data_IF_200817198752
#
_entry.id   IF_200817198752
#
_cell.length_a   1.000
_cell.length_b   1.000
_cell.length_c   1.000
_cell.angle_alpha   90.00
_cell.angle_beta   90.00
_cell.angle_gamma   90.00
#
_symmetry.space_group_name_H-M   'P 1'
#
loop_
_entity.id
_entity.type
_entity.pdbx_description
1 polymer ?
#
# COMPACT_ATOMS: atom_id res chain seq x y z
N UNK A 1 -10.24 -36.82 -23.35
CA UNK A 1 -10.77 -36.41 -22.00
C UNK A 1 -9.93 -36.95 -21.24
N UNK A 2 -8.97 -36.65 -20.11
CA UNK A 2 -8.27 -37.27 -19.15
C UNK A 2 -9.74 -37.75 -17.91
N UNK A 3 -10.24 -38.71 -18.33
CA UNK A 3 -11.06 -39.50 -17.17
C UNK A 3 -10.43 -39.92 -16.13
N UNK A 4 -11.15 -39.37 -15.13
CA UNK A 4 -10.57 -40.56 -14.08
C UNK A 4 -11.69 -41.52 -13.52
N UNK A 5 -11.30 -42.68 -13.18
CA UNK A 5 -12.32 -43.75 -13.14
C UNK A 5 -12.56 -43.59 -11.54
N UNK A 6 -13.95 -44.28 -11.46
CA UNK A 6 -14.79 -44.44 -10.82
C UNK A 6 -13.82 -44.98 -8.77
N UNK A 7 -13.65 -46.15 -9.59
CA UNK A 7 -12.84 -46.97 -8.80
C UNK A 7 -11.65 -45.89 -7.78
N UNK A 8 -11.00 -45.01 -8.48
CA UNK A 8 -9.92 -44.52 -8.20
C UNK A 8 -10.29 -43.36 -6.81
N UNK A 9 -11.94 -42.72 -6.72
CA UNK A 9 -12.31 -41.83 -5.88
C UNK A 9 -12.54 -42.76 -4.80
N UNK A 10 -13.10 -44.22 -5.21
CA UNK A 10 -13.78 -44.87 -4.31
C UNK A 10 -12.01 -45.27 -3.35
N UNK A 11 -11.28 -45.41 -3.74
CA UNK A 11 -10.23 -46.10 -3.38
C UNK A 11 -9.64 -44.89 -2.25
N UNK A 12 -9.42 -43.61 -3.11
CA UNK A 12 -9.01 -42.30 -2.14
C UNK A 12 -9.78 -42.05 -0.80
N UNK A 13 -11.28 -42.70 -0.92
CA UNK A 13 -12.33 -42.46 0.34
C UNK A 13 -11.53 -43.69 1.33
N UNK A 14 -11.91 -44.67 0.91
CA UNK A 14 -11.25 -45.99 1.65
C UNK A 14 -10.15 -45.94 2.31
N UNK A 15 -9.15 -45.37 2.17
CA UNK A 15 -7.98 -45.09 2.45
C UNK A 15 -8.08 -43.66 3.87
N UNK A 16 -9.11 -43.71 3.83
CA UNK A 16 -9.33 -42.74 5.14
C UNK A 16 -10.56 -42.93 6.21
N UNK A 17 -11.22 -43.43 5.63
CA UNK A 17 -12.89 -43.86 6.24
C UNK A 17 -12.93 -45.60 6.16
N UNK A 18 -12.06 -46.40 5.55
CA UNK A 18 -11.75 -47.51 5.70
C UNK A 18 -12.14 -48.36 7.00
N UNK A 19 -12.23 -49.57 7.20
CA UNK A 19 -12.67 -50.26 8.37
C UNK A 19 -10.78 -50.53 8.80
N UNK A 20 -9.85 -50.67 8.06
CA UNK A 20 -8.88 -50.95 8.05
C UNK A 20 -7.49 -50.04 8.39
N UNK A 21 -8.20 -48.14 9.37
CA UNK A 21 -7.83 -47.40 9.81
C UNK A 21 -8.41 -46.62 10.81
N UNK A 22 -8.84 -47.32 11.96
CA UNK A 22 -9.06 -47.35 13.50
C UNK A 22 -9.98 -45.94 13.51
N UNK A 23 -10.77 -45.16 12.45
CA UNK A 23 -11.58 -44.22 12.27
C UNK A 23 -12.59 -44.66 11.27
N UNK A 24 -13.74 -44.10 11.94
CA UNK A 24 -15.52 -44.08 11.68
C UNK A 24 -15.48 -44.46 9.98
N UNK A 25 -16.46 -45.60 10.08
CA UNK A 25 -17.42 -46.29 9.07
C UNK A 25 -18.35 -44.56 8.27
N UNK A 26 -19.06 -45.22 7.22
CA UNK A 26 -20.23 -44.16 6.84
C UNK A 26 -21.00 -44.20 7.62
N UNK A 27 -21.41 -42.91 8.40
CA UNK A 27 -22.56 -42.69 9.44
C UNK A 27 -23.82 -43.03 8.99
N UNK A 28 -24.31 -43.44 7.53
CA UNK A 28 -25.63 -43.63 6.79
C UNK A 28 -26.10 -45.45 7.34
N UNK A 29 -27.40 -45.26 7.15
CA UNK A 29 -27.66 -47.14 7.28
C UNK A 29 -27.55 -47.91 6.50
N UNK A 30 -26.46 -49.49 6.94
CA UNK A 30 -26.37 -49.95 6.52
C UNK A 30 -27.22 -50.39 5.37
N UNK A 31 -28.62 -50.99 5.37
CA UNK A 31 -29.45 -50.71 4.54
C UNK A 31 -29.36 -49.76 3.02
N UNK A 32 -29.10 -48.51 3.71
CA UNK A 32 -29.29 -47.66 2.54
C UNK A 32 -27.87 -47.58 1.71
N UNK A 33 -26.39 -47.71 2.73
CA UNK A 33 -25.22 -48.09 1.96
C UNK A 33 -25.07 -49.11 0.95
N UNK A 34 -25.93 -50.21 1.38
CA UNK A 34 -25.73 -51.66 0.53
C UNK A 34 -26.84 -51.80 -0.56
N UNK A 35 -27.47 -50.46 -0.70
CA UNK A 35 -29.15 -50.12 -1.66
C UNK A 35 -27.99 -49.37 -3.12
N UNK A 36 -26.62 -49.03 -2.52
CA UNK A 36 -25.88 -48.22 -3.14
C UNK A 36 -24.54 -48.80 -3.61
N UNK A 37 -24.23 -50.09 -3.26
CA UNK A 37 -23.37 -51.06 -3.30
C UNK A 37 -22.14 -50.32 -2.52
N UNK A 38 -22.35 -49.42 -1.53
CA UNK A 38 -21.30 -48.95 -0.77
C UNK A 38 -20.40 -47.96 -1.63
N UNK A 39 -21.34 -47.33 -2.20
CA UNK A 39 -20.48 -46.39 -3.38
C UNK A 39 -20.41 -44.98 -3.00
N UNK A 40 -19.45 -44.59 -2.53
CA UNK A 40 -19.57 -43.13 -1.85
C UNK A 40 -19.79 -41.78 -2.88
N UNK A 41 -19.32 -42.45 -3.99
CA UNK A 41 -19.74 -40.99 -5.25
C UNK A 41 -21.12 -40.59 -5.19
N UNK A 42 -21.60 -41.66 -5.28
CA UNK A 42 -22.99 -41.59 -5.52
C UNK A 42 -23.95 -40.42 -4.64
N UNK A 43 -23.86 -40.48 -3.12
CA UNK A 43 -24.35 -39.60 -2.12
C UNK A 43 -23.36 -38.69 -1.82
N UNK A 44 -22.52 -38.55 -2.10
CA UNK A 44 -21.28 -37.16 -1.71
C UNK A 44 -20.49 -36.22 -2.88
N UNK A 45 -20.39 -37.14 -4.00
CA UNK A 45 -20.26 -36.58 -5.26
C UNK A 45 -21.23 -36.15 -6.64
N UNK A 46 -22.66 -35.91 -6.23
CA UNK A 46 -23.90 -36.02 -7.60
C UNK A 46 -23.10 -34.69 -8.56
N UNK A 47 -23.33 -35.31 -9.77
CA UNK A 47 -23.02 -34.38 -10.56
C UNK A 47 -24.18 -33.59 -10.88
N UNK A 48 -23.91 -31.88 -10.56
CA UNK A 48 -24.67 -30.77 -11.06
C UNK A 48 -24.13 -30.17 -12.38
N UNK A 49 -25.01 -29.64 -13.19
CA UNK A 49 -24.50 -28.86 -14.42
C UNK A 49 -24.37 -27.32 -13.94
N UNK A 50 -23.12 -26.44 -14.43
CA UNK A 50 -23.29 -25.57 -14.15
C UNK A 50 -24.30 -24.65 -15.36
N UNK A 51 -24.81 -23.52 -14.66
CA UNK A 51 -25.99 -22.68 -15.57
C UNK A 51 -24.68 -21.75 -16.02
N UNK A 52 -23.71 -21.47 -16.17
CA UNK A 52 -23.25 -20.62 -17.03
C UNK A 52 -22.17 -20.85 -18.07
N UNK A 53 -21.63 -22.28 -18.14
CA UNK A 53 -20.75 -23.01 -18.68
C UNK A 53 -21.37 -24.24 -19.63
N UNK A 54 -21.39 -24.52 -20.73
CA UNK A 54 -22.14 -25.45 -21.17
C UNK A 54 -20.49 -26.74 -21.68
N UNK A 55 -20.87 -27.79 -21.13
CA UNK A 55 -20.00 -28.94 -20.99
C UNK A 55 -19.15 -28.92 -19.60
N UNK A 56 -19.37 -28.54 -18.86
CA UNK A 56 -18.51 -28.57 -17.33
C UNK A 56 -19.17 -28.97 -16.12
N UNK A 57 -19.80 -30.28 -15.50
CA UNK A 57 -19.75 -30.60 -14.52
C UNK A 57 -18.96 -30.24 -13.07
N UNK A 58 -19.45 -29.67 -12.01
CA UNK A 58 -19.20 -29.85 -11.01
C UNK A 58 -19.42 -30.69 -10.25
N UNK A 59 -18.79 -31.09 -9.19
CA UNK A 59 -19.02 -32.21 -8.16
C UNK A 59 -18.32 -31.40 -6.98
N UNK A 60 -19.36 -30.70 -5.86
CA UNK A 60 -18.75 -30.04 -5.25
C UNK A 60 -18.51 -31.41 -3.54
N UNK A 61 -17.62 -31.16 -2.83
CA UNK A 61 -17.30 -31.84 -1.91
C UNK A 61 -17.20 -30.82 -0.88
N UNK A 62 -18.05 -31.15 -0.16
CA UNK A 62 -17.99 -31.06 1.25
C UNK A 62 -17.89 -31.59 2.70
N UNK A 63 -16.25 -31.45 3.02
CA UNK A 63 -15.53 -32.37 3.63
C UNK A 63 -15.47 -31.36 4.58
N UNK A 64 -16.74 -31.39 5.99
CA UNK A 64 -16.67 -30.75 7.22
C UNK A 64 -15.69 -31.27 8.12
N UNK A 65 -14.34 -30.87 8.46
CA UNK A 65 -13.67 -31.13 9.31
C UNK A 65 -14.46 -31.03 10.22
N UNK A 66 -14.04 -31.92 11.52
CA UNK A 66 -14.70 -31.62 13.00
C UNK A 66 -13.90 -31.01 13.29
N UNK A 67 -14.00 -29.67 14.29
CA UNK A 67 -12.94 -29.01 15.26
C UNK A 67 -12.50 -29.74 16.04
N UNK A 68 -11.50 -30.68 15.84
CA UNK A 68 -10.81 -31.10 16.63
C UNK A 68 -10.28 -30.22 17.99
N UNK A 69 -10.23 -29.85 18.54
CA UNK A 69 -9.74 -29.15 20.23
C UNK A 69 -8.68 -28.48 19.42
N UNK A 70 -8.08 -27.54 19.42
CA UNK A 70 -7.27 -26.82 18.52
C UNK A 70 -6.71 -26.47 19.46
N UNK A 71 -6.05 -26.98 20.59
CA UNK A 71 -6.00 -26.10 21.94
C UNK A 71 -4.08 -26.26 21.52
N UNK A 72 -3.96 -26.95 20.54
CA UNK A 72 -2.88 -26.49 19.74
C UNK A 72 -2.29 -25.19 19.34
N UNK A 73 -3.19 -24.61 18.86
CA UNK A 73 -3.54 -22.95 18.46
C UNK A 73 -2.92 -22.18 18.83
N UNK A 74 -2.23 -22.52 20.22
CA UNK A 74 -1.46 -21.17 20.90
C UNK A 74 -0.16 -21.38 21.03
N UNK A 75 0.36 -22.04 19.97
CA UNK A 75 1.98 -21.93 19.57
C UNK A 75 2.15 -20.82 18.86
N UNK A 76 2.87 -19.63 19.51
CA UNK A 76 3.41 -18.16 18.36
C UNK A 76 3.85 -19.15 17.29
N UNK A 77 3.45 -19.08 16.07
CA UNK A 77 3.76 -19.60 15.22
C UNK A 77 4.84 -18.43 14.75
N UNK A 78 6.08 -18.42 15.20
CA UNK A 78 7.31 -17.72 15.11
C UNK A 78 7.33 -17.83 13.47
N UNK A 79 7.56 -16.68 12.80
CA UNK A 79 8.32 -16.29 11.68
C UNK A 79 9.03 -17.52 11.28
N UNK A 80 9.50 -18.20 10.80
CA UNK A 80 10.28 -18.79 10.36
C UNK A 80 11.30 -18.53 9.10
N UNK A 81 11.02 -17.82 8.59
CA UNK A 81 11.39 -17.78 7.43
C UNK A 81 10.27 -17.30 5.94
N UNK A 82 10.97 -17.31 4.93
CA UNK A 82 10.62 -16.88 3.22
C UNK A 82 10.61 -18.29 2.35
N UNK A 83 9.96 -19.04 1.95
CA UNK A 83 10.43 -19.83 0.96
C UNK A 83 10.14 -19.71 -0.36
N UNK A 84 10.75 -19.64 -1.75
CA UNK A 84 10.34 -19.68 -2.81
C UNK A 84 9.83 -21.12 -3.24
N UNK A 85 8.51 -20.82 -3.60
CA UNK A 85 7.45 -21.98 -3.80
C UNK A 85 7.81 -22.41 -5.90
N UNK A 86 8.21 -21.42 -6.82
CA UNK A 86 7.79 -21.31 -8.04
C UNK A 86 9.30 -21.41 -8.04
N UNK A 87 10.13 -21.66 -7.70
CA UNK A 87 12.00 -21.35 -8.15
C UNK A 87 12.79 -21.85 -6.60
N UNK A 88 13.34 -23.16 -6.99
CA UNK A 88 14.05 -23.57 -5.81
C UNK A 88 15.29 -23.15 -5.60
N UNK A 89 15.62 -22.01 -6.24
CA UNK A 89 17.12 -21.38 -6.27
C UNK A 89 16.60 -20.31 -6.79
N UNK A 90 15.89 -19.56 -5.86
CA UNK A 90 15.62 -18.18 -5.85
C UNK A 90 17.27 -17.19 -5.30
N UNK A 91 17.71 -16.66 -6.07
CA UNK A 91 18.75 -15.52 -5.88
C UNK A 91 18.59 -14.71 -4.42
N UNK A 92 20.08 -14.18 -4.25
CA UNK A 92 20.01 -13.68 -2.81
C UNK A 92 19.09 -12.47 -2.78
N UNK A 93 19.31 -11.65 -3.82
CA UNK A 93 18.64 -10.66 -3.94
C UNK A 93 16.70 -10.77 -4.47
N UNK A 94 16.27 -11.74 -5.05
CA UNK A 94 14.83 -12.34 -5.07
C UNK A 94 14.82 -12.40 -3.95
N UNK A 95 15.05 -13.73 -2.91
CA UNK A 95 15.21 -13.66 -1.56
C UNK A 95 14.77 -12.28 -0.54
N UNK A 96 16.03 -11.27 -0.90
CA UNK A 96 15.49 -10.11 0.60
C UNK A 96 14.59 -9.10 -0.04
N UNK A 97 13.83 -8.90 -1.72
CA UNK A 97 12.74 -8.48 -2.26
C UNK A 97 11.78 -8.94 -1.59
N UNK A 98 11.91 -10.69 -1.51
CA UNK A 98 10.56 -10.98 -0.47
C UNK A 98 10.21 -10.62 0.39
N UNK A 99 11.93 -10.53 1.41
CA UNK A 99 11.51 -10.65 2.62
C UNK A 99 11.01 -8.22 2.94
N UNK A 100 11.35 -7.80 2.04
CA UNK A 100 10.73 -6.30 2.16
C UNK A 100 9.23 -6.55 1.16
N UNK A 101 8.72 -6.89 0.12
CA UNK A 101 6.97 -7.22 0.26
C UNK A 101 6.58 -7.74 1.53
N UNK A 102 6.78 -8.70 2.09
CA UNK A 102 6.36 -9.06 3.45
C UNK A 102 6.50 -8.28 4.07
N UNK A 103 7.72 -7.14 4.51
CA UNK A 103 7.48 -6.57 5.65
C UNK A 103 6.20 -5.25 5.23
N UNK A 104 6.48 -4.87 3.74
CA UNK A 104 5.34 -3.85 3.31
C UNK A 104 4.00 -4.24 3.39
N UNK A 105 3.51 -5.43 3.08
CA UNK A 105 2.33 -5.85 2.60
C UNK A 105 1.90 -6.60 3.91
N UNK A 106 2.51 -7.30 4.85
CA UNK A 106 1.88 -8.11 6.17
C UNK A 106 2.39 -7.70 7.13
N UNK A 107 3.19 -7.26 7.78
CA UNK A 107 3.96 -6.86 9.04
C UNK A 107 5.54 -6.07 8.93
N UNK A 108 5.22 -4.63 9.36
CA UNK A 108 6.00 -4.10 9.62
C UNK A 108 7.43 -4.40 10.45
N UNK A 109 8.20 -5.62 11.11
CA UNK A 109 8.88 -5.52 11.68
C UNK A 109 10.19 -5.43 11.24
N UNK A 110 10.83 -4.67 11.69
CA UNK A 110 12.82 -4.54 11.61
C UNK A 110 13.52 -5.82 11.56
N UNK A 111 13.18 -6.99 11.87
CA UNK A 111 13.82 -7.89 11.96
C UNK A 111 13.91 -8.41 10.13
N UNK A 112 12.66 -8.26 9.13
CA UNK A 112 12.52 -8.80 8.00
C UNK A 112 13.23 -8.00 7.19
N UNK A 113 13.89 -6.58 7.86
CA UNK A 113 14.57 -5.73 6.71
C UNK A 113 16.02 -6.47 6.48
N UNK A 114 16.47 -6.52 8.10
CA UNK A 114 17.34 -6.82 8.63
C UNK A 114 18.05 -8.31 7.66
N UNK A 115 17.03 -9.00 7.78
CA UNK A 115 17.05 -10.29 6.61
C UNK A 115 17.57 -9.97 5.16
N UNK A 116 16.70 -8.70 4.97
CA UNK A 116 17.10 -8.63 3.31
C UNK A 116 18.10 -7.82 3.18
N UNK A 117 18.78 -7.09 4.25
CA UNK A 117 19.83 -6.38 4.21
C UNK A 117 21.28 -7.75 4.31
N UNK A 118 20.85 -8.58 5.09
CA UNK A 118 21.62 -9.58 4.96
C UNK A 118 22.06 -10.34 3.57
N UNK A 119 20.65 -11.09 3.10
CA UNK A 119 20.85 -11.24 1.75
C UNK A 119 21.41 -10.62 0.63
N UNK A 120 21.12 -9.43 0.66
CA UNK A 120 21.70 -8.27 -0.23
C UNK A 120 23.22 -8.07 0.03
N UNK A 121 23.93 -8.64 0.94
CA UNK A 121 25.36 -8.12 1.30
C UNK A 121 25.73 -9.44 0.80
N UNK A 122 24.90 -10.70 0.44
CA UNK A 122 25.36 -12.24 -0.65
C UNK A 122 26.30 -11.79 -2.34
N UNK A 123 25.38 -10.38 -2.90
CA UNK A 123 25.81 -10.05 -4.19
C UNK A 123 25.55 -8.51 -4.08
N UNK A 124 26.51 -8.05 -3.54
CA UNK A 124 26.33 -6.21 -3.29
C UNK A 124 27.23 -6.12 -4.91
N UNK A 125 27.92 -6.32 -4.78
CA UNK A 125 28.68 -6.14 -6.54
C UNK A 125 27.50 -5.95 -7.86
N UNK A 126 26.65 -7.35 -7.46
CA UNK A 126 25.54 -7.46 -8.70
C UNK A 126 24.35 -6.19 -8.61
N UNK A 127 23.92 -6.10 -7.20
CA UNK A 127 23.30 -5.05 -6.81
C UNK A 127 23.67 -3.37 -7.25
N UNK A 128 24.53 -3.31 -6.89
CA UNK A 128 25.76 -2.15 -7.46
C UNK A 128 25.76 -1.82 -8.55
N UNK A 129 26.24 -2.90 -9.83
CA UNK A 129 26.24 -2.25 -11.09
C UNK A 129 25.50 -2.99 -11.74
N UNK A 130 24.39 -3.96 -11.77
CA UNK A 130 22.79 -3.86 -12.58
C UNK A 130 22.27 -3.24 -12.07
N UNK A 131 21.64 -3.42 -10.87
CA UNK A 131 20.66 -3.13 -10.17
C UNK A 131 20.67 -1.42 -9.40
N UNK A 132 21.83 -0.76 -9.94
CA UNK A 132 22.41 0.69 -9.27
C UNK A 132 21.94 0.66 -7.32
N UNK A 133 21.95 -0.24 -6.97
CA UNK A 133 21.80 -0.52 -5.73
C UNK A 133 20.11 0.01 -5.50
N UNK A 134 19.08 0.00 -5.95
CA UNK A 134 17.79 -0.09 -6.33
C UNK A 134 17.21 -0.87 -4.64
N UNK A 135 18.40 -2.34 -4.03
CA UNK A 135 17.64 -2.58 -3.73
C UNK A 135 17.28 -2.45 -2.18
N UNK A 136 19.20 -2.10 -1.97
CA UNK A 136 19.35 -1.35 -0.85
C UNK A 136 18.70 -0.12 -0.63
N UNK A 137 18.74 0.66 -1.32
CA UNK A 137 17.79 2.50 -1.25
C UNK A 137 16.35 2.05 -0.63
N UNK A 138 15.56 0.81 -1.05
CA UNK A 138 14.76 0.77 -0.61
C UNK A 138 14.61 0.22 0.94
N UNK A 139 15.38 -0.98 1.27
CA UNK A 139 15.45 -1.35 2.76
C UNK A 139 16.17 -0.56 3.90
N UNK A 140 16.76 0.60 3.25
CA UNK A 140 17.26 1.74 4.23
C UNK A 140 15.80 2.60 4.34
N UNK A 141 15.40 2.92 2.97
CA UNK A 141 14.00 3.98 2.96
C UNK A 141 12.99 3.26 3.59
N UNK A 142 13.31 2.10 4.30
CA UNK A 142 11.72 1.05 4.97
C UNK A 142 12.19 1.18 6.26
N UNK A 143 13.78 1.14 6.50
CA UNK A 143 14.20 1.29 7.67
C UNK A 143 13.69 2.79 8.39
N UNK A 144 13.43 3.72 7.23
CA UNK A 144 13.53 4.98 7.59
C UNK A 144 14.79 6.06 7.73
N UNK A 145 15.87 5.20 7.32
CA UNK A 145 17.18 5.07 7.40
C UNK A 145 17.89 6.19 6.32
N UNK A 146 17.58 7.66 6.64
CA UNK A 146 17.70 8.28 4.80
C UNK A 146 18.95 8.92 5.22
N UNK A 147 19.66 8.59 6.17
CA UNK A 147 21.24 8.72 5.69
C UNK A 147 21.97 8.16 5.33
N UNK A 148 21.58 6.60 5.10
CA UNK A 148 21.85 5.36 4.38
C UNK A 148 21.30 5.24 2.76
N UNK A 149 20.17 6.16 3.01
CA UNK A 149 19.44 6.23 1.38
C UNK A 149 20.40 7.30 0.91
N UNK A 150 20.54 8.49 1.15
CA UNK A 150 21.44 9.45 0.45
C UNK A 150 23.07 9.20 0.25
N UNK A 151 23.26 7.88 1.28
CA UNK A 151 25.32 7.92 0.53
C UNK A 151 24.61 6.90 -0.21
N UNK A 152 23.82 5.84 -0.39
CA UNK A 152 23.55 4.70 -1.80
C UNK A 152 23.13 5.84 -3.10
N UNK A 153 22.61 7.09 -3.01
CA UNK A 153 22.42 8.23 -3.62
C UNK A 153 23.59 8.82 -4.16
N UNK A 154 24.09 9.34 -3.64
CA UNK A 154 25.22 10.04 -3.78
C UNK A 154 26.56 9.26 -4.28
N UNK A 155 26.49 8.13 -4.92
CA UNK A 155 27.02 7.35 -5.72
C UNK A 155 26.08 7.24 -7.42
N UNK A 156 25.44 7.69 -7.41
CA UNK A 156 24.46 7.87 -8.39
C UNK A 156 24.31 8.96 -8.98
N UNK A 157 23.74 9.28 -10.20
CA UNK A 157 23.48 10.23 -10.31
C UNK A 157 21.99 9.96 -11.49
N UNK A 158 20.94 11.04 -11.17
CA UNK A 158 19.19 11.14 -11.46
C UNK A 158 19.59 10.78 -13.01
N UNK A 159 20.35 11.87 -13.47
CA UNK A 159 19.41 10.94 -14.94
C UNK A 159 19.89 9.87 -15.91
N UNK A 160 21.01 8.69 -14.63
CA UNK A 160 21.26 7.44 -15.35
C UNK A 160 19.92 6.22 -14.45
N UNK A 161 19.36 6.79 -13.30
CA UNK A 161 18.27 6.11 -12.72
C UNK A 161 17.00 6.01 -13.45
N UNK A 162 17.11 4.56 -13.72
CA UNK A 162 15.93 3.89 -14.86
C UNK A 162 14.77 3.21 -14.12
N UNK A 163 15.23 3.71 -12.50
CA UNK A 163 13.53 2.72 -11.80
C UNK A 163 13.20 4.11 -10.86
N UNK A 164 11.76 4.33 -11.00
CA UNK A 164 11.32 5.61 -10.69
C UNK A 164 10.93 5.54 -9.06
N UNK A 165 11.22 4.47 -8.46
CA UNK A 165 10.60 3.89 -6.85
C UNK A 165 12.41 4.38 -6.36
N UNK A 166 13.15 4.14 -7.10
CA UNK A 166 14.33 4.15 -6.28
C UNK A 166 14.82 5.83 -6.50
N UNK A 167 14.59 6.61 -7.84
CA UNK A 167 14.74 7.88 -7.88
C UNK A 167 13.66 8.49 -6.63
N UNK A 168 12.73 8.40 -6.40
CA UNK A 168 12.08 9.05 -5.57
C UNK A 168 12.02 8.81 -4.12
N UNK A 169 12.79 7.18 -3.82
CA UNK A 169 13.34 7.10 -2.66
C UNK A 169 14.58 7.94 -1.91
N UNK A 170 15.09 7.95 -2.90
CA UNK A 170 16.26 8.85 -2.63
C UNK A 170 16.09 10.06 -2.72
N UNK A 171 15.03 11.40 -3.80
CA UNK A 171 14.70 12.30 -3.42
C UNK A 171 13.82 12.51 -2.08
N UNK A 172 12.86 11.90 -1.44
CA UNK A 172 11.81 12.01 -0.30
C UNK A 172 13.15 11.89 0.75
N UNK A 173 13.93 10.82 0.68
CA UNK A 173 15.27 11.18 1.85
C UNK A 173 15.85 11.94 1.85
N UNK A 174 16.59 12.84 0.82
CA UNK A 174 17.23 13.91 1.05
C UNK A 174 16.18 14.95 1.93
N UNK A 175 15.11 14.78 0.65
CA UNK A 175 14.44 15.88 1.15
C UNK A 175 13.93 16.01 2.65
N UNK A 176 13.90 14.44 3.57
CA UNK A 176 13.65 14.85 5.12
C UNK A 176 14.60 15.13 5.37
N UNK A 177 15.74 15.08 5.39
CA UNK A 177 17.31 15.48 5.18
C UNK A 177 17.63 16.92 5.12
N UNK A 178 15.92 18.02 4.89
CA UNK A 178 16.31 19.18 4.75
C UNK A 178 17.42 19.69 3.69
N UNK A 179 17.56 18.59 2.72
CA UNK A 179 18.62 19.01 1.00
C UNK A 179 17.73 18.92 0.25
N UNK A 180 16.66 19.65 0.39
CA UNK A 180 15.46 20.26 -0.72
C UNK A 180 15.70 20.64 -2.11
N UNK A 181 17.24 21.02 -2.38
CA UNK A 181 18.10 21.38 -3.34
C UNK A 181 18.58 20.11 -4.28
N UNK A 182 18.74 19.29 -3.59
CA UNK A 182 19.00 17.60 -3.80
C UNK A 182 18.59 17.26 -4.18
N UNK A 183 17.67 16.98 -3.14
CA UNK A 183 15.81 16.13 -3.54
C UNK A 183 15.26 16.67 -5.02
N UNK A 184 15.30 17.55 -5.11
CA UNK A 184 14.61 18.16 -6.58
C UNK A 184 14.96 17.43 -8.16
N UNK A 185 16.19 17.15 -8.16
CA UNK A 185 16.57 16.12 -9.57
C UNK A 185 16.22 15.07 -9.15
N UNK A 186 16.24 14.34 -8.01
CA UNK A 186 15.88 12.92 -7.95
C UNK A 186 14.29 12.91 -8.04
N UNK A 187 13.60 13.49 -7.40
CA UNK A 187 12.13 13.48 -7.70
C UNK A 187 12.05 13.93 -9.31
N UNK A 188 12.41 14.89 -9.88
CA UNK A 188 12.10 15.10 -11.37
C UNK A 188 12.37 13.59 -11.92
N UNK A 189 13.30 13.26 -11.56
CA UNK A 189 14.14 12.12 -12.35
C UNK A 189 12.54 10.60 -11.97
N UNK A 190 12.15 10.83 -10.74
CA UNK A 190 10.89 9.89 -10.74
C UNK A 190 9.73 10.21 -11.37
N UNK A 191 9.50 11.77 -11.78
CA UNK A 191 8.50 11.85 -12.61
C UNK A 191 8.75 11.65 -14.07
N UNK A 192 9.96 11.79 -14.61
CA UNK A 192 10.23 11.39 -16.35
C UNK A 192 10.27 9.80 -16.76
N UNK A 193 10.55 8.87 -15.76
CA UNK A 193 10.58 7.79 -15.75
C UNK A 193 9.17 7.41 -15.55
N UNK A 194 8.20 7.55 -14.56
CA UNK A 194 6.72 7.55 -14.89
C UNK A 194 6.08 8.75 -14.48
N UNK A 195 5.37 9.28 -15.49
CA UNK A 195 4.99 10.30 -15.39
C UNK A 195 3.01 10.79 -14.59
N UNK A 196 2.89 9.52 -14.99
CA UNK A 196 1.51 9.23 -14.40
C UNK A 196 1.49 8.68 -12.98
N UNK A 197 2.26 8.90 -12.54
CA UNK A 197 2.44 8.65 -10.98
C UNK A 197 2.28 10.28 -10.06
N UNK A 198 1.05 10.11 -10.11
CA UNK A 198 0.42 11.52 -9.40
C UNK A 198 0.94 11.80 -7.76
N UNK A 199 1.46 10.49 -7.14
CA UNK A 199 1.83 10.90 -5.88
C UNK A 199 3.43 11.42 -6.11
N UNK A 200 4.13 10.76 -7.19
CA UNK A 200 5.73 11.99 -7.71
C UNK A 200 5.33 12.78 -7.99
N UNK A 201 4.22 13.35 -8.85
CA UNK A 201 4.72 14.47 -9.34
C UNK A 201 3.87 15.28 -8.01
N UNK A 202 3.03 14.95 -6.96
CA UNK A 202 2.69 15.91 -5.79
C UNK A 202 4.11 16.24 -4.62
N UNK A 203 4.96 15.21 -4.45
CA UNK A 203 6.41 15.08 -4.19
C UNK A 203 7.19 16.09 -4.69
N UNK A 204 6.66 16.35 -6.17
CA UNK A 204 8.25 16.61 -6.98
C UNK A 204 7.50 18.68 -6.77
N UNK A 205 6.12 18.49 -6.69
CA UNK A 205 5.42 19.92 -7.12
C UNK A 205 5.81 20.46 -5.48
N UNK A 206 5.98 19.74 -4.34
CA UNK A 206 5.79 20.32 -2.75
C UNK A 206 7.42 20.53 -2.48
N UNK A 207 8.42 19.61 -3.16
CA UNK A 207 10.07 20.28 -3.22
C UNK A 207 10.17 21.67 -4.27
N UNK A 208 9.28 21.58 -5.15
CA UNK A 208 9.58 23.05 -6.16
C UNK A 208 9.07 24.39 -5.37
N UNK A 209 7.71 23.68 -4.25
CA UNK A 209 7.48 25.30 -3.78
C UNK A 209 8.20 25.38 -2.27
N UNK A 210 8.96 24.37 -2.08
CA UNK A 210 10.00 24.51 -1.13
C UNK A 210 11.17 25.16 -1.18
N UNK A 211 11.37 24.85 -2.38
CA UNK A 211 12.42 25.98 -3.05
C UNK A 211 12.44 27.26 -3.94
N UNK A 212 10.94 27.75 -3.46
CA UNK A 212 10.58 29.07 -4.00
C UNK A 212 9.71 29.23 -5.64
N UNK A 213 10.25 27.63 -5.91
CA UNK A 213 10.18 27.79 -7.89
C UNK A 213 8.01 27.38 -7.96
N UNK A 214 8.03 28.88 -7.82
CA UNK A 214 6.13 28.42 -7.55
C UNK A 214 5.37 28.08 -9.06
N UNK A 215 6.35 29.07 -9.73
CA UNK A 215 5.71 29.04 -11.38
C UNK A 215 5.94 27.70 -11.69
N UNK A 216 6.82 26.75 -11.20
CA UNK A 216 6.58 25.56 -11.84
C UNK A 216 6.01 24.22 -11.48
N UNK A 217 5.78 24.66 -9.34
CA UNK A 217 4.87 23.99 -8.97
C UNK A 217 3.48 23.80 -9.04
N UNK A 218 2.98 24.96 -10.00
CA UNK A 218 1.95 25.05 -10.66
C UNK A 218 1.72 24.32 -11.66
N UNK A 219 2.29 24.16 -12.53
CA UNK A 219 1.96 23.53 -13.63
C UNK A 219 2.45 22.11 -13.54
N UNK A 220 2.66 21.66 -12.19
CA UNK A 220 2.81 20.12 -11.75
C UNK A 220 1.48 20.04 -11.23
N UNK A 221 1.25 20.71 -10.02
CA UNK A 221 0.17 20.19 -9.43
C UNK A 221 -1.47 20.95 -10.70
N UNK A 222 -1.49 21.70 -11.53
CA UNK A 222 -2.51 21.69 -11.91
C UNK A 222 -2.82 20.48 -12.82
N UNK A 223 -1.55 19.52 -13.44
CA UNK A 223 -1.02 18.59 -14.05
C UNK A 223 -1.91 17.64 -13.51
N UNK A 224 -1.92 17.39 -12.48
CA UNK A 224 -2.12 16.62 -11.21
C UNK A 224 -3.72 16.42 -10.97
N UNK A 225 -4.11 17.77 -10.98
CA UNK A 225 -5.69 18.45 -11.33
C UNK A 225 -6.32 17.83 -12.28
N UNK A 226 -5.55 17.86 -13.86
CA UNK A 226 -5.88 17.44 -15.02
C UNK A 226 -6.55 15.68 -15.08
N UNK A 227 -5.60 15.16 -14.39
CA UNK A 227 -5.46 13.43 -14.19
C UNK A 227 -6.35 13.17 -13.51
N UNK A 228 -6.96 14.47 -12.09
CA UNK A 228 -7.48 13.36 -10.85
C UNK A 228 -7.77 14.71 -10.13
N UNK A 229 -8.90 15.21 -10.84
CA UNK A 229 -9.60 16.46 -10.32
C UNK A 229 -10.15 16.43 -9.11
N UNK A 230 -10.11 15.16 -8.40
CA UNK A 230 -10.61 15.14 -6.89
C UNK A 230 -9.33 14.68 -5.89
N UNK A 231 -7.76 14.89 -6.46
CA UNK A 231 -6.59 14.69 -5.70
C UNK A 231 -6.58 16.22 -5.20
N UNK A 232 -6.92 15.49 -3.85
CA UNK A 232 -6.71 16.62 -2.59
C UNK A 232 -5.86 17.03 -2.25
N UNK A 233 -4.02 16.66 -2.01
CA UNK A 233 -3.34 16.89 -1.91
C UNK A 233 -2.94 18.37 -2.78
N UNK A 234 -3.10 17.93 -3.96
CA UNK A 234 -2.41 18.90 -5.28
C UNK A 234 -3.60 20.41 -5.67
N UNK A 235 -5.28 19.99 -5.05
CA UNK A 235 -6.15 20.68 -4.78
C UNK A 235 -5.65 21.64 -3.96
N UNK A 236 -5.04 21.60 -2.67
CA UNK A 236 -4.74 22.15 -1.21
C UNK A 236 -3.68 23.15 -1.61
N UNK A 237 -2.85 22.31 -2.13
CA UNK A 237 -1.45 23.41 -2.90
C UNK A 237 -1.92 24.21 -4.14
N UNK A 238 -2.76 24.47 -4.51
CA UNK A 238 -2.91 25.32 -5.79
C UNK A 238 -3.99 26.53 -5.07
N UNK A 239 -4.49 25.64 -4.02
CA UNK A 239 -5.56 26.85 -2.88
C UNK A 239 -4.30 27.40 -2.64
N UNK A 240 -3.60 26.81 -2.15
CA UNK A 240 -2.32 27.97 -1.36
C UNK A 240 -1.23 28.67 -2.60
N UNK A 241 -0.98 28.15 -3.72
CA UNK A 241 -0.44 28.98 -4.60
C UNK A 241 -1.27 30.59 -4.88
N UNK A 242 -2.65 30.00 -5.18
CA UNK A 242 -3.04 31.42 -5.38
C UNK A 242 -3.61 32.62 -4.13
N UNK A 243 -4.11 31.52 -3.01
CA UNK A 243 -3.85 32.87 -1.46
C UNK A 243 -2.55 33.70 -2.18
N UNK A 244 -1.19 32.97 -2.18
CA UNK A 244 -0.43 33.52 -2.20
C UNK A 244 -0.01 35.01 -3.36
N UNK A 245 -0.83 34.77 -4.25
CA UNK A 245 -0.81 35.58 -5.59
C UNK A 245 -2.07 36.28 -4.98
N UNK A 246 -3.01 36.31 -4.26
CA UNK A 246 -4.12 37.19 -4.26
C UNK A 246 -5.43 36.86 -5.06
N UNK A 247 -5.34 35.31 -5.72
CA UNK A 247 -6.19 35.13 -6.36
C UNK A 247 -7.54 34.36 -5.48
N UNK A 248 -8.18 35.60 -4.66
CA UNK A 248 -9.10 35.02 -4.11
C UNK A 248 -10.32 33.86 -4.58
N UNK A 249 -10.77 34.36 -5.63
CA UNK A 249 -11.76 32.88 -6.32
C UNK A 249 -10.89 32.01 -6.23
N UNK A 250 -9.69 32.00 -7.14
CA UNK A 250 -9.67 30.45 -7.91
C UNK A 250 -8.69 29.93 -6.50
N UNK A 251 -8.43 30.32 -5.18
CA UNK A 251 -8.00 29.93 -3.83
C UNK A 251 -8.79 29.23 -3.56
N UNK A 252 -10.05 29.84 -3.86
CA UNK A 252 -11.50 29.23 -2.60
C UNK A 252 -11.91 28.36 -3.65
N UNK A 253 -12.15 28.19 -4.72
CA UNK A 253 -12.45 26.88 -5.68
C UNK A 253 -11.66 25.70 -5.22
N UNK A 254 -10.08 25.60 -5.45
CA UNK A 254 -9.44 24.31 -5.13
C UNK A 254 -9.53 23.92 -3.90
N UNK A 255 -9.45 25.32 -2.89
CA UNK A 255 -9.94 25.13 -1.31
C UNK A 255 -10.95 24.15 -0.97
N UNK A 256 -12.18 24.65 -1.94
CA UNK A 256 -13.46 23.72 -1.85
C UNK A 256 -13.21 22.67 -2.86
N UNK A 257 -12.86 21.85 -3.73
CA UNK A 257 -12.17 20.77 -4.24
C UNK A 257 -11.57 19.85 -3.27
N UNK A 258 -10.60 20.33 -2.88
CA UNK A 258 -9.89 19.60 -1.63
C UNK A 258 -10.65 19.08 -0.88
N UNK A 259 -11.78 20.37 0.10
CA UNK A 259 -12.85 19.94 0.90
C UNK A 259 -13.81 18.84 0.66
N UNK A 260 -14.68 19.12 -0.70
CA UNK A 260 -15.39 18.29 -1.44
C UNK A 260 -14.96 16.61 -1.28
N UNK A 261 -13.38 16.50 -1.77
CA UNK A 261 -12.59 15.28 -1.86
C UNK A 261 -12.40 14.41 -0.36
N UNK A 262 -12.04 15.34 0.66
CA UNK A 262 -11.58 14.98 1.67
C UNK A 262 -11.87 15.94 2.83
N UNK A 263 -12.63 16.19 3.37
CA UNK A 263 -13.14 17.14 4.56
C UNK A 263 -12.32 16.81 5.90
N UNK A 264 -11.91 16.00 5.96
CA UNK A 264 -11.22 15.66 7.16
C UNK A 264 -9.59 15.94 7.01
N UNK A 265 -9.51 16.30 6.06
CA UNK A 265 -7.40 16.91 5.18
C UNK A 265 -6.85 18.19 6.05
N UNK A 266 -6.43 18.27 7.13
CA UNK A 266 -6.20 18.74 7.87
C UNK A 266 -5.24 20.50 7.19
N UNK A 267 -4.07 20.09 6.33
CA UNK A 267 -3.65 21.23 5.81
C UNK A 267 -4.81 22.10 5.05
N UNK A 268 -5.53 21.65 4.38
CA UNK A 268 -6.73 21.85 3.53
C UNK A 268 -7.78 22.66 4.68
N UNK A 269 -7.93 22.04 5.36
CA UNK A 269 -9.02 23.02 6.85
C UNK A 269 -8.04 24.39 7.11
N UNK A 270 -6.89 23.95 7.54
CA UNK A 270 -5.98 24.90 7.90
C UNK A 270 -6.40 25.99 6.93
N UNK A 271 -5.80 25.96 5.43
CA UNK A 271 -5.82 27.11 4.64
C UNK A 271 -7.35 27.85 4.27
N UNK A 272 -8.29 26.87 3.87
CA UNK A 272 -9.75 27.23 4.04
C UNK A 272 -10.04 28.19 5.43
N UNK A 273 -9.53 27.91 6.69
CA UNK A 273 -9.29 28.84 7.98
C UNK A 273 -8.99 29.96 7.61
N UNK A 274 -7.38 30.39 7.20
CA UNK A 274 -6.83 31.67 6.82
C UNK A 274 -7.77 32.14 5.53
N UNK A 275 -8.09 31.67 4.71
CA UNK A 275 -8.68 31.92 3.63
C UNK A 275 -9.49 33.04 4.16
N UNK A 276 -10.70 32.46 4.62
CA UNK A 276 -11.74 32.94 5.48
C UNK A 276 -11.69 33.97 6.52
N UNK A 277 -10.82 34.14 7.09
CA UNK A 277 -10.47 34.97 8.06
C UNK A 277 -10.20 36.19 7.28
N UNK A 278 -9.19 36.27 6.40
CA UNK A 278 -8.73 37.25 5.03
C UNK A 278 -9.99 37.94 4.54
N UNK A 279 -10.58 36.69 4.04
CA UNK A 279 -11.85 37.31 3.53
C UNK A 279 -13.00 37.74 4.02
N UNK A 280 -12.83 38.14 5.79
CA UNK A 280 -14.11 38.71 6.63
C UNK A 280 -15.06 37.63 6.93
N UNK A 281 -14.79 36.34 7.22
CA UNK A 281 -15.95 35.87 7.09
C UNK A 281 -15.24 34.60 8.55
N UNK A 282 -14.75 35.62 9.26
CA UNK A 282 -14.55 34.73 10.85
C UNK A 282 -15.12 33.42 11.42
N UNK A 283 -16.46 33.82 11.44
CA UNK A 283 -17.28 32.23 11.65
C UNK A 283 -17.32 31.12 10.84
N UNK A 284 -16.76 31.28 9.52
CA UNK A 284 -16.79 30.52 8.71
C UNK A 284 -15.35 29.35 9.21
N UNK A 285 -14.20 30.16 9.43
CA UNK A 285 -12.97 30.05 9.51
C UNK A 285 -13.24 29.27 11.16
N UNK A 286 -13.94 29.83 12.13
CA UNK A 286 -13.84 29.24 13.57
C UNK A 286 -14.17 27.70 13.45
N UNK A 287 -15.34 27.51 12.42
CA UNK A 287 -16.00 26.34 12.35
C UNK A 287 -14.89 25.12 10.98
N UNK A 288 -13.98 25.77 10.47
CA UNK A 288 -12.66 25.12 10.19
C UNK A 288 -12.28 24.68 10.94
N UNK A 289 -11.61 25.35 11.81
CA UNK A 289 -10.83 24.95 12.90
C UNK A 289 -11.17 24.38 13.83
N UNK A 290 -12.62 24.49 14.48
CA UNK A 290 -13.43 23.53 15.46
C UNK A 290 -13.48 21.97 15.31
N UNK A 291 -13.74 22.32 13.86
CA UNK A 291 -13.95 20.84 13.36
C UNK A 291 -12.01 20.12 12.88
N UNK A 292 -11.06 20.63 12.36
CA UNK A 292 -9.75 20.56 13.06
C UNK A 292 -9.40 19.93 14.33
N UNK A 293 -10.21 20.70 15.37
CA UNK A 293 -9.39 20.35 16.43
C UNK A 293 -10.26 19.43 17.37
N UNK A 294 -11.75 19.06 16.99
CA UNK A 294 -12.83 17.98 17.09
C UNK A 294 -11.93 16.86 17.06
N UNK A 295 -11.11 16.43 15.48
CA UNK A 295 -10.27 15.39 15.40
C UNK A 295 -9.28 15.23 15.76
N UNK A 296 -8.14 16.59 15.75
CA UNK A 296 -6.62 16.72 16.36
C UNK A 296 -6.57 17.62 17.73
N UNK A 297 -6.84 17.36 18.37
CA UNK A 297 -6.94 18.01 19.72
C UNK A 297 -5.46 18.81 20.28
N UNK A 298 -4.89 17.94 19.41
CA UNK A 298 -2.85 18.64 19.59
C UNK A 298 -2.66 19.09 18.83
N UNK A 299 -3.45 19.74 17.89
CA UNK A 299 -2.71 20.84 17.00
C UNK A 299 -2.87 22.06 17.30
N UNK A 300 -1.76 22.95 18.23
CA UNK A 300 -1.23 24.38 18.21
C UNK A 300 -1.46 25.19 17.45
N UNK A 301 -1.11 25.19 16.06
CA UNK A 301 -1.46 25.85 15.22
C UNK A 301 -2.95 26.01 15.57
N UNK A 302 -3.86 25.15 14.69
CA UNK A 302 -5.08 25.32 15.00
C UNK A 302 -5.74 26.17 16.24
N UNK A 303 -5.38 25.43 17.42
CA UNK A 303 -5.66 26.25 18.86
C UNK A 303 -5.09 27.71 18.85
N UNK A 304 -3.95 28.43 18.17
CA UNK A 304 -3.30 29.40 18.43
C UNK A 304 -4.22 30.78 17.44
N UNK A 305 -4.58 29.39 16.50
CA UNK A 305 -5.58 30.63 14.49
C UNK A 305 -6.97 30.85 15.62
N UNK A 306 -7.50 29.61 16.29
CA UNK A 306 -8.25 29.87 17.03
C UNK A 306 -9.00 30.89 17.91
N UNK A 307 -7.86 31.04 18.68
CA UNK A 307 -8.10 32.03 20.04
C UNK A 307 -7.71 33.62 19.49
N UNK A 308 -6.82 33.18 18.03
CA UNK A 308 -6.77 34.84 17.41
C UNK A 308 -7.86 35.40 16.78
N UNK A 309 -8.82 34.46 16.15
CA UNK A 309 -10.23 34.50 15.25
C UNK A 309 -11.10 35.07 16.59
N UNK A 310 -11.23 34.36 17.50
CA UNK A 310 -12.25 34.48 19.07
C UNK A 310 -12.13 35.65 19.26
N UNK A 311 -10.78 36.22 20.00
CA UNK A 311 -10.15 37.43 20.67
C UNK A 311 -10.33 38.89 19.82
N UNK A 312 -10.36 38.64 18.94
CA UNK A 312 -10.35 39.49 17.45
C UNK A 312 -11.40 40.24 17.13
N UNK A 313 -12.85 39.64 17.76
CA UNK A 313 -14.19 39.74 17.96
C UNK A 313 -14.49 40.93 19.03
N UNK A 314 -13.99 41.12 20.20
CA UNK A 314 -14.05 41.17 21.17
C UNK A 314 -13.79 43.16 20.64
#
# INVERSE_FOLDING_TARGET
MKFTPRSQYITACNGCHGAAAGQHGCSEKAQVRASKNDDCVTCHMPHNGSIDIPHVAVTDHYIRRRPGQDTLKKEITAFLGLKCFNNDRADAITTARGFMEFYERYTQSKGLLDSALQYLGRQQAVEAGAKQNRDYIRAYFLLQDFGKVAEYGAALKPGSMNDAWAAYRIGEALYQLQKAGDALPWYKRATEVWPYSLDFQNKYGICLMSLGKTGEALKVFSFIVSENAAHVSANTNLGYIYMQQGNNTMAYNHLLAARQADPDYEQNLVNLAVWYHTNKRPDDAEKCLRHLLNKHPDNERAKAMLIDIVSGRG
#
